data_IF_123932014454
#
_entry.id   IF_123932014454
#
_cell.length_a   1.000
_cell.length_b   1.000
_cell.length_c   1.000
_cell.angle_alpha   90.00
_cell.angle_beta   90.00
_cell.angle_gamma   90.00
#
_symmetry.space_group_name_H-M   'P 1'
#
loop_
_entity.id
_entity.type
_entity.pdbx_description
1 polymer ?
#
# COMPACT_ATOMS: atom_id res chain seq x y z
N UNK A 1 17.93 3.80 -14.80
CA UNK A 1 16.82 4.13 -14.82
C UNK A 1 15.82 3.21 -14.93
N UNK A 2 15.13 2.70 -14.08
CA UNK A 2 14.35 1.34 -14.46
C UNK A 2 12.60 2.08 -14.61
N UNK A 3 12.29 2.54 -15.57
CA UNK A 3 10.67 2.72 -15.38
C UNK A 3 9.91 1.35 -15.36
N UNK A 4 9.28 1.78 -14.17
CA UNK A 4 8.01 0.80 -14.21
C UNK A 4 6.86 1.20 -14.37
N UNK A 5 6.14 0.84 -15.35
CA UNK A 5 4.89 0.61 -16.04
C UNK A 5 4.01 -0.18 -15.55
N UNK A 6 2.87 0.23 -14.48
CA UNK A 6 2.02 -0.49 -13.66
C UNK A 6 0.77 -0.58 -15.19
N UNK A 7 0.58 -1.68 -15.03
CA UNK A 7 -0.74 -2.24 -15.90
C UNK A 7 -1.52 -2.04 -15.14
N UNK A 8 -2.30 -0.97 -15.32
CA UNK A 8 -3.71 -0.50 -14.48
C UNK A 8 -5.02 -1.31 -15.48
N UNK A 9 -4.87 -2.54 -14.88
CA UNK A 9 -6.42 -3.26 -15.50
C UNK A 9 -7.66 -2.52 -15.07
N UNK A 10 -7.88 -1.64 -15.32
CA UNK A 10 -9.18 -0.83 -15.38
C UNK A 10 -10.07 -1.88 -16.38
N UNK A 11 -11.13 -2.19 -15.11
CA UNK A 11 -12.59 -2.71 -15.13
C UNK A 11 -13.09 -1.51 -16.03
N UNK A 12 -13.56 -1.27 -17.02
CA UNK A 12 -14.24 0.01 -17.72
C UNK A 12 -15.50 -0.53 -18.01
N UNK A 13 -16.24 0.43 -16.82
CA UNK A 13 -17.61 0.64 -16.66
C UNK A 13 -18.13 1.10 -18.39
N UNK A 14 -18.26 0.22 -19.10
CA UNK A 14 -19.02 0.72 -20.27
C UNK A 14 -19.39 -0.80 -21.07
N UNK A 15 -20.87 -1.12 -20.72
CA UNK A 15 -21.82 -1.11 -21.56
C UNK A 15 -23.12 -1.52 -21.14
N UNK A 16 -23.96 -0.64 -21.60
CA UNK A 16 -25.19 0.23 -21.17
C UNK A 16 -26.03 -0.90 -20.84
N UNK A 17 -26.80 -0.04 -20.24
CA UNK A 17 -28.70 -0.65 -19.37
C UNK A 17 -29.60 -0.65 -20.61
N UNK A 18 -29.42 -2.17 -21.42
CA UNK A 18 -30.84 -2.74 -21.15
C UNK A 18 -30.86 -4.30 -21.71
N UNK A 19 -31.34 -5.12 -21.12
CA UNK A 19 -32.13 -6.11 -21.23
C UNK A 19 -32.43 -6.91 -19.98
N UNK A 20 -33.51 -6.92 -19.30
CA UNK A 20 -33.80 -8.14 -18.13
C UNK A 20 -34.23 -9.36 -18.74
N UNK A 21 -34.18 -10.62 -18.01
CA UNK A 21 -34.36 -11.67 -18.36
C UNK A 21 -33.31 -12.78 -18.40
N UNK A 22 -33.13 -13.39 -17.16
CA UNK A 22 -32.35 -14.37 -16.69
C UNK A 22 -32.25 -15.66 -17.74
N UNK A 23 -31.27 -16.28 -17.15
CA UNK A 23 -30.79 -17.29 -16.61
C UNK A 23 -29.88 -17.36 -15.76
N UNK A 24 -29.80 -17.88 -13.97
CA UNK A 24 -28.85 -18.21 -13.29
C UNK A 24 -27.51 -18.51 -13.35
N UNK A 25 -26.95 -17.54 -13.45
CA UNK A 25 -25.38 -16.97 -12.97
C UNK A 25 -25.64 -17.73 -11.56
N UNK A 26 -25.50 -19.13 -11.44
CA UNK A 26 -23.86 -19.49 -11.56
C UNK A 26 -23.66 -20.28 -9.94
N UNK A 27 -23.34 -21.31 -9.79
CA UNK A 27 -23.03 -22.07 -8.59
C UNK A 27 -21.77 -20.96 -8.50
N UNK A 28 -21.82 -20.46 -6.92
CA UNK A 28 -20.73 -20.38 -6.26
C UNK A 28 -19.42 -20.94 -6.72
N UNK A 29 -18.49 -20.15 -7.03
CA UNK A 29 -16.99 -21.37 -7.65
C UNK A 29 -16.62 -21.47 -6.06
N UNK A 30 -16.67 -22.94 -5.82
CA UNK A 30 -15.92 -22.97 -4.51
C UNK A 30 -14.05 -23.11 -4.78
N UNK A 31 -13.41 -23.17 -3.67
CA UNK A 31 -11.97 -22.76 -3.10
C UNK A 31 -11.18 -23.75 -4.04
N UNK A 32 -11.35 -25.27 -4.43
CA UNK A 32 -11.19 -26.09 -4.74
C UNK A 32 -11.22 -25.88 -6.60
N UNK A 33 -12.29 -25.36 -7.15
CA UNK A 33 -12.39 -25.05 -8.43
C UNK A 33 -11.78 -23.94 -9.16
N UNK A 34 -11.54 -22.93 -7.53
CA UNK A 34 -10.65 -21.60 -8.14
C UNK A 34 -9.14 -22.03 -8.11
N UNK A 35 -8.70 -23.04 -7.29
CA UNK A 35 -7.19 -23.14 -7.15
C UNK A 35 -6.90 -24.27 -8.47
N UNK A 36 -7.93 -24.77 -8.99
CA UNK A 36 -7.86 -25.99 -10.07
C UNK A 36 -7.67 -24.66 -11.14
N UNK A 37 -8.51 -24.15 -11.56
CA UNK A 37 -8.21 -22.85 -12.77
C UNK A 37 -7.07 -22.08 -12.67
N UNK A 38 -7.02 -21.85 -11.43
CA UNK A 38 -5.48 -21.10 -11.02
C UNK A 38 -4.42 -22.09 -11.32
N UNK A 39 -3.99 -23.31 -11.16
CA UNK A 39 -3.22 -24.09 -11.48
C UNK A 39 -3.02 -24.07 -13.28
N UNK A 40 -4.24 -24.33 -13.55
CA UNK A 40 -4.14 -24.69 -15.55
C UNK A 40 -4.03 -22.67 -15.61
N UNK A 41 -4.28 -22.03 -15.23
CA UNK A 41 -4.16 -20.60 -15.97
C UNK A 41 -2.12 -20.72 -15.62
N UNK A 42 -1.65 -21.09 -14.30
CA UNK A 42 -0.11 -20.85 -14.34
C UNK A 42 1.06 -21.70 -14.74
N UNK A 43 0.46 -22.70 -15.44
CA UNK A 43 1.21 -23.87 -16.42
C UNK A 43 0.92 -23.15 -18.23
N UNK A 44 -0.16 -22.24 -18.13
CA UNK A 44 0.97 -21.47 -19.32
C UNK A 44 1.94 -20.24 -19.52
N UNK A 45 2.51 -20.58 -18.28
CA UNK A 45 3.65 -19.23 -17.78
C UNK A 45 4.77 -20.35 -17.79
N UNK A 46 5.92 -19.43 -18.58
CA UNK A 46 7.11 -20.18 -18.14
C UNK A 46 7.63 -19.42 -16.96
N UNK A 47 7.44 -18.51 -16.54
CA UNK A 47 7.53 -17.45 -14.98
C UNK A 47 6.42 -17.02 -14.07
N UNK A 48 5.99 -17.14 -13.13
CA UNK A 48 4.94 -16.32 -12.57
C UNK A 48 5.66 -15.48 -11.53
N UNK A 49 5.33 -14.36 -11.08
CA UNK A 49 5.18 -13.99 -9.95
C UNK A 49 3.69 -13.54 -9.06
N UNK A 50 3.45 -14.23 -8.01
CA UNK A 50 2.23 -13.84 -7.00
C UNK A 50 2.76 -13.07 -6.07
N UNK A 51 1.92 -11.99 -6.16
CA UNK A 51 2.24 -10.64 -4.93
C UNK A 51 1.02 -10.52 -4.12
N UNK A 52 1.07 -11.34 -3.07
CA UNK A 52 -0.23 -11.23 -2.17
C UNK A 52 0.38 -10.06 -0.94
N UNK A 53 -0.47 -8.98 -0.98
CA UNK A 53 -0.51 -7.65 -0.16
C UNK A 53 -1.18 -7.97 1.32
N UNK A 54 -0.86 -7.70 2.03
CA UNK A 54 -1.57 -7.47 3.73
C UNK A 54 -1.94 -9.01 3.89
N UNK A 55 -1.58 -9.51 3.89
CA UNK A 55 -1.73 -11.04 4.26
C UNK A 55 -2.24 -11.67 5.45
N UNK A 56 -1.55 -10.17 6.50
CA UNK A 56 -2.65 -9.93 8.06
C UNK A 56 -3.93 -9.60 7.80
N UNK A 57 -4.41 -9.06 7.31
CA UNK A 57 -6.08 -8.90 6.96
C UNK A 57 -6.39 -9.94 6.54
N UNK A 58 -6.31 -10.82 6.07
CA UNK A 58 -7.18 -12.32 5.65
C UNK A 58 -7.11 -13.18 6.97
N UNK A 59 -7.98 -12.51 8.23
CA UNK A 59 -8.40 -13.02 8.95
C UNK A 59 -8.51 -14.37 9.24
N UNK A 60 -9.52 -15.18 9.10
CA UNK A 60 -10.11 -16.44 9.65
C UNK A 60 -10.04 -17.45 8.55
N UNK A 61 -9.74 -16.82 7.09
CA UNK A 61 -9.50 -17.38 5.68
C UNK A 61 -7.69 -17.75 5.36
N UNK A 62 -7.24 -16.96 6.60
CA UNK A 62 -5.48 -17.34 6.56
C UNK A 62 -5.44 -18.55 5.80
N UNK A 63 -5.08 -19.33 7.12
CA UNK A 63 -4.73 -20.75 6.60
C UNK A 63 -5.28 -21.79 6.04
N UNK A 64 -6.39 -22.08 5.49
CA UNK A 64 -6.97 -22.44 4.05
C UNK A 64 -6.64 -21.76 3.26
N UNK A 65 -5.91 -20.81 3.22
CA UNK A 65 -5.78 -19.84 2.08
C UNK A 65 -4.01 -19.97 1.95
N UNK A 66 -3.84 -19.94 3.06
CA UNK A 66 -1.99 -20.55 2.67
C UNK A 66 -1.69 -22.20 2.39
N UNK A 67 -2.87 -22.85 2.95
CA UNK A 67 -2.24 -24.16 2.55
C UNK A 67 -3.05 -24.78 1.25
N UNK A 68 -4.01 -24.11 0.57
CA UNK A 68 -4.15 -23.91 -0.69
C UNK A 68 -3.03 -23.73 -1.70
N UNK A 69 -2.33 -22.48 -1.11
CA UNK A 69 -0.67 -22.00 -1.93
C UNK A 69 0.14 -23.13 -1.55
N UNK A 70 0.13 -23.99 -0.49
CA UNK A 70 1.66 -25.10 -0.23
C UNK A 70 0.61 -26.04 -1.57
N UNK A 71 -0.26 -26.32 -1.30
CA UNK A 71 -0.51 -27.41 -2.36
C UNK A 71 -0.54 -27.07 -3.75
N UNK A 72 -0.33 -26.15 -4.12
CA UNK A 72 -0.05 -25.19 -5.57
C UNK A 72 1.68 -25.53 -5.88
N UNK A 73 2.42 -25.56 -4.72
CA UNK A 73 3.92 -25.23 -4.83
C UNK A 73 4.27 -26.54 -4.91
N UNK A 74 3.31 -27.96 -4.46
CA UNK A 74 2.90 -29.26 -4.95
C UNK A 74 3.57 -30.09 -6.15
N UNK A 75 2.79 -29.14 -7.05
CA UNK A 75 2.59 -29.36 -8.25
C UNK A 75 4.26 -29.14 -9.34
N UNK A 76 4.89 -30.30 -9.41
CA UNK A 76 6.53 -30.44 -10.09
C UNK A 76 6.37 -29.02 -11.09
N UNK A 77 5.33 -29.44 -11.58
CA UNK A 77 5.72 -28.38 -12.99
C UNK A 77 5.62 -26.91 -12.89
N UNK A 78 4.72 -27.06 -11.37
CA UNK A 78 4.81 -25.18 -11.03
C UNK A 78 6.20 -24.63 -10.05
N UNK A 79 6.25 -25.43 -9.40
CA UNK A 79 7.57 -25.46 -8.29
C UNK A 79 8.71 -24.78 -8.90
N UNK A 80 8.69 -24.69 -9.97
CA UNK A 80 10.35 -23.92 -10.78
C UNK A 80 9.59 -22.80 -11.14
N UNK A 81 8.63 -22.30 -11.72
CA UNK A 81 8.07 -21.19 -12.16
C UNK A 81 7.23 -20.33 -11.74
N UNK A 82 7.21 -20.48 -10.59
CA UNK A 82 6.19 -20.07 -9.79
C UNK A 82 6.74 -19.11 -8.39
N UNK A 83 6.81 -18.10 -8.17
CA UNK A 83 7.43 -17.07 -7.47
C UNK A 83 6.68 -16.51 -6.56
N UNK A 84 6.30 -16.47 -5.16
CA UNK A 84 5.61 -16.23 -4.13
C UNK A 84 6.20 -14.43 -3.32
N UNK A 85 5.53 -13.48 -3.31
CA UNK A 85 5.85 -12.49 -2.68
C UNK A 85 4.41 -12.24 -1.66
N UNK A 86 4.74 -12.22 -0.40
CA UNK A 86 3.96 -11.76 0.93
C UNK A 86 4.18 -10.53 1.33
N UNK A 87 3.50 -9.78 1.40
CA UNK A 87 3.48 -8.47 2.33
C UNK A 87 2.71 -8.75 3.15
N UNK A 88 3.02 -8.20 4.72
CA UNK A 88 2.22 -8.48 6.02
C UNK A 88 2.64 -7.49 7.39
N UNK A 89 2.13 -7.38 8.36
CA UNK A 89 2.62 -6.79 9.60
C UNK A 89 3.29 -7.78 10.29
N UNK A 90 4.30 -7.81 11.05
CA UNK A 90 4.93 -9.10 11.84
C UNK A 90 4.23 -10.09 12.01
N UNK A 91 2.90 -9.68 12.88
CA UNK A 91 2.25 -10.42 13.42
C UNK A 91 2.43 -12.05 12.56
N UNK A 92 2.25 -11.50 11.32
CA UNK A 92 2.08 -12.91 9.97
C UNK A 92 3.29 -13.41 9.62
N UNK A 93 4.61 -13.37 10.35
CA UNK A 93 5.56 -13.96 9.87
C UNK A 93 5.92 -15.20 10.49
N UNK A 94 5.19 -15.32 11.85
CA UNK A 94 4.95 -16.65 12.56
C UNK A 94 3.90 -17.69 11.82
N UNK A 95 3.04 -17.12 11.42
CA UNK A 95 1.70 -17.71 10.28
C UNK A 95 2.23 -18.46 9.06
N UNK A 96 2.93 -17.51 8.23
CA UNK A 96 3.67 -17.48 7.22
C UNK A 96 4.88 -19.11 7.47
N UNK A 97 5.66 -19.29 8.28
CA UNK A 97 6.54 -19.63 8.88
C UNK A 97 6.02 -21.07 9.14
N UNK A 98 5.18 -21.26 9.65
CA UNK A 98 4.36 -22.85 9.90
C UNK A 98 3.83 -23.14 8.91
N UNK A 99 3.28 -22.73 8.05
CA UNK A 99 2.61 -23.20 6.72
C UNK A 99 3.58 -23.15 5.45
N UNK A 100 4.04 -22.32 5.73
CA UNK A 100 5.18 -22.42 3.99
C UNK A 100 6.37 -23.09 4.54
N UNK A 101 6.88 -23.99 4.01
CA UNK A 101 8.32 -24.59 4.22
C UNK A 101 9.05 -24.54 3.03
N UNK A 102 10.44 -24.43 3.03
CA UNK A 102 11.11 -24.29 1.75
C UNK A 102 12.45 -23.55 1.94
N UNK A 103 13.57 -24.45 1.02
CA UNK A 103 14.96 -23.77 1.38
C UNK A 103 15.06 -22.45 0.78
N UNK A 104 14.50 -21.79 0.36
CA UNK A 104 14.01 -20.29 -0.38
C UNK A 104 13.34 -19.49 0.53
N UNK A 105 12.36 -19.99 1.16
CA UNK A 105 12.06 -19.06 1.98
C UNK A 105 12.78 -17.59 2.41
N UNK A 106 12.26 -16.55 2.14
CA UNK A 106 13.38 -15.41 2.37
C UNK A 106 11.96 -14.36 2.90
N UNK A 107 12.90 -14.00 4.48
CA UNK A 107 12.30 -12.63 4.96
C UNK A 107 12.52 -11.57 4.88
N UNK A 108 12.44 -10.37 4.90
CA UNK A 108 12.73 -9.00 5.21
C UNK A 108 11.61 -8.37 5.78
N UNK A 109 12.04 -7.55 6.85
CA UNK A 109 11.39 -6.53 7.51
C UNK A 109 11.91 -4.73 7.12
N UNK A 110 10.96 -4.53 6.25
CA UNK A 110 11.02 -3.12 5.85
C UNK A 110 10.50 -2.63 7.01
N UNK A 111 12.21 -1.22 7.50
CA UNK A 111 11.42 -0.87 8.46
C UNK A 111 11.85 1.28 7.94
N UNK A 112 12.02 2.14 8.08
CA UNK A 112 12.38 3.20 8.03
C UNK A 112 12.52 4.16 8.92
N UNK A 113 14.01 4.23 9.01
CA UNK A 113 14.77 4.89 10.03
C UNK A 113 14.71 6.51 10.00
N UNK A 114 15.32 7.14 11.02
CA UNK A 114 15.03 8.68 11.12
C UNK A 114 15.64 9.09 9.85
N UNK A 115 17.01 8.60 8.93
CA UNK A 115 17.89 9.58 7.79
C UNK A 115 17.03 9.17 6.92
N UNK A 116 16.13 8.27 6.52
CA UNK A 116 15.21 7.77 5.37
C UNK A 116 14.24 8.72 5.63
N UNK A 117 13.36 9.34 6.50
CA UNK A 117 12.57 10.06 6.86
C UNK A 117 13.11 11.54 6.33
N UNK A 118 14.25 11.81 7.10
CA UNK A 118 14.94 13.16 6.46
C UNK A 118 14.95 12.83 4.81
N UNK A 119 15.49 12.13 4.58
CA UNK A 119 16.03 12.41 2.62
C UNK A 119 14.82 12.43 2.07
N UNK A 120 13.48 11.63 2.66
CA UNK A 120 12.00 11.76 2.20
C UNK A 120 11.49 13.32 1.95
N UNK A 121 11.52 14.03 3.36
CA UNK A 121 11.16 15.51 3.72
C UNK A 121 11.86 16.19 2.42
N UNK A 122 13.13 16.04 2.93
CA UNK A 122 13.82 17.12 2.24
C UNK A 122 13.61 17.20 0.57
N UNK A 123 13.64 15.82 0.03
CA UNK A 123 12.93 15.32 -1.58
C UNK A 123 11.61 16.14 -1.96
N UNK A 124 10.65 16.00 -1.27
CA UNK A 124 9.64 16.33 -1.16
C UNK A 124 9.23 17.82 -0.90
N UNK A 125 10.26 18.59 -0.40
CA UNK A 125 10.49 19.89 -0.31
C UNK A 125 11.34 20.73 -1.51
N UNK A 126 11.58 19.68 -1.83
CA UNK A 126 13.02 20.10 -3.04
C UNK A 126 12.20 19.67 -4.49
N UNK A 127 11.31 19.42 -4.40
CA UNK A 127 10.58 18.80 -5.58
C UNK A 127 9.08 19.57 -5.61
N UNK A 128 9.34 20.10 -4.79
CA UNK A 128 7.70 21.14 -4.61
C UNK A 128 7.58 22.14 -5.85
N UNK A 129 6.71 22.24 -6.78
CA UNK A 129 6.13 22.85 -7.80
C UNK A 129 5.36 23.91 -7.52
N UNK A 130 5.11 24.45 -6.35
CA UNK A 130 4.00 25.53 -5.67
C UNK A 130 4.77 26.72 -5.98
N UNK A 131 6.14 27.16 -6.51
CA UNK A 131 6.76 28.46 -6.52
C UNK A 131 7.22 29.16 -5.17
N UNK A 132 6.86 28.50 -4.26
CA UNK A 132 7.22 28.80 -2.65
C UNK A 132 8.35 28.61 -2.63
N UNK A 133 9.57 29.42 -2.78
CA UNK A 133 11.10 29.68 -1.97
C UNK A 133 11.34 29.00 -0.43
N UNK A 134 11.72 28.32 -0.48
CA UNK A 134 11.69 27.96 1.55
C UNK A 134 12.71 28.08 1.53
N UNK A 135 13.11 29.03 2.83
CA UNK A 135 14.18 29.01 3.46
C UNK A 135 14.80 28.24 4.10
N UNK A 136 16.16 27.88 4.18
CA UNK A 136 17.08 26.93 4.72
C UNK A 136 16.47 26.64 6.83
N UNK A 137 16.10 28.15 6.92
CA UNK A 137 15.69 27.73 8.71
C UNK A 137 13.97 26.72 8.53
N UNK A 138 13.30 27.64 7.77
CA UNK A 138 12.13 27.14 7.92
C UNK A 138 11.75 25.70 7.08
N UNK A 139 13.02 25.06 6.45
CA UNK A 139 13.32 23.28 6.27
C UNK A 139 13.37 22.77 7.71
N UNK A 140 14.35 23.59 8.45
CA UNK A 140 14.68 22.66 9.49
C UNK A 140 13.41 23.21 10.67
N UNK A 141 13.26 23.77 10.36
CA UNK A 141 11.90 24.06 11.76
C UNK A 141 10.99 23.19 11.22
N UNK A 142 10.55 22.40 9.93
CA UNK A 142 9.75 21.13 9.47
C UNK A 142 10.11 19.97 9.91
N UNK A 143 11.35 19.89 9.75
CA UNK A 143 12.38 18.60 9.79
C UNK A 143 12.40 18.49 11.73
N UNK A 144 12.60 19.84 12.59
CA UNK A 144 12.51 19.62 13.90
C UNK A 144 11.27 18.81 14.62
N UNK A 145 9.97 19.80 13.91
CA UNK A 145 9.07 19.66 14.64
C UNK A 145 8.44 18.61 13.99
N UNK A 146 8.39 17.79 12.93
CA UNK A 146 8.03 16.63 12.41
C UNK A 146 8.65 15.12 13.24
N UNK A 147 9.96 15.51 13.31
CA UNK A 147 10.78 14.62 14.49
C UNK A 147 10.97 14.36 15.59
N UNK A 148 10.95 15.64 16.32
CA UNK A 148 10.72 15.95 17.65
C UNK A 148 9.40 15.81 18.79
N UNK A 149 8.67 16.35 17.59
CA UNK A 149 7.03 15.71 18.20
C UNK A 149 6.39 14.48 18.57
N UNK A 150 6.82 14.32 19.29
CA UNK A 150 6.30 12.98 20.91
C UNK A 150 5.23 11.93 20.05
N UNK A 151 5.69 10.81 18.90
CA UNK A 151 4.73 10.06 18.44
C UNK A 151 5.16 8.83 18.96
N UNK A 152 4.93 8.00 19.87
CA UNK A 152 5.01 6.74 20.81
C UNK A 152 4.53 5.45 19.33
N UNK A 153 3.95 5.55 18.36
CA UNK A 153 3.59 5.18 17.35
C UNK A 153 5.40 4.02 16.55
N UNK A 154 4.56 2.95 16.30
CA UNK A 154 5.17 1.78 15.94
C UNK A 154 6.25 3.01 14.20
N UNK A 155 7.57 1.88 13.73
CA UNK A 155 8.09 2.91 12.73
C UNK A 155 7.71 3.15 11.26
N UNK A 156 6.35 2.39 11.45
CA UNK A 156 5.46 2.22 9.68
C UNK A 156 4.64 3.53 9.95
N UNK A 157 3.76 3.92 10.72
CA UNK A 157 2.56 4.20 11.12
C UNK A 157 3.19 5.99 11.28
N UNK A 158 5.06 6.02 11.39
CA UNK A 158 5.46 6.78 11.87
C UNK A 158 5.54 7.90 10.36
N UNK A 159 6.54 6.66 9.21
CA UNK A 159 6.83 7.12 7.93
C UNK A 159 5.30 7.55 7.20
N UNK A 160 4.40 6.96 7.50
CA UNK A 160 3.45 7.42 6.96
C UNK A 160 2.73 9.06 7.06
N UNK A 161 2.84 9.23 8.63
CA UNK A 161 2.35 10.09 9.44
C UNK A 161 3.27 11.13 8.45
N UNK A 162 4.73 11.13 8.74
CA UNK A 162 5.19 12.05 8.57
C UNK A 162 4.87 12.43 6.47
N UNK A 163 4.56 11.97 6.16
CA UNK A 163 4.34 11.64 4.44
C UNK A 163 3.12 12.40 4.25
N UNK A 164 2.17 12.15 4.88
CA UNK A 164 1.27 13.01 5.11
C UNK A 164 0.62 14.63 5.44
N UNK A 165 1.88 14.75 6.95
CA UNK A 165 2.15 15.76 7.32
C UNK A 165 2.61 16.67 5.98
N UNK A 166 3.63 16.80 5.49
CA UNK A 166 4.52 17.48 4.41
C UNK A 166 3.69 17.48 3.20
N UNK A 167 2.89 16.45 2.98
CA UNK A 167 1.80 16.84 1.80
C UNK A 167 0.93 18.04 2.18
N UNK A 168 -0.08 17.84 3.53
CA UNK A 168 -0.49 18.92 3.80
C UNK A 168 0.10 19.78 4.23
N UNK A 169 1.17 20.12 4.32
CA UNK A 169 1.92 21.66 4.58
C UNK A 169 2.08 21.83 2.77
N UNK A 170 2.69 21.42 2.05
CA UNK A 170 3.08 21.81 0.60
C UNK A 170 1.54 22.00 -0.13
N UNK A 171 0.85 21.29 -0.12
CA UNK A 171 -0.20 21.63 -0.60
C UNK A 171 -0.87 23.04 -0.03
N UNK A 172 -0.65 24.10 0.58
CA UNK A 172 -1.02 24.88 1.03
C UNK A 172 -0.79 26.39 -0.16
N UNK A 173 -1.40 27.23 -0.65
CA UNK A 173 -0.75 28.53 -1.37
C UNK A 173 -0.28 29.60 -1.18
N UNK A 174 -0.02 29.84 -0.02
CA UNK A 174 0.25 30.92 0.71
C UNK A 174 1.60 30.38 1.45
N UNK A 175 2.44 31.17 2.03
CA UNK A 175 3.60 31.26 2.82
C UNK A 175 2.83 31.37 4.46
N UNK A 176 1.56 32.24 4.69
CA UNK A 176 0.45 32.24 5.58
C UNK A 176 -0.02 31.14 6.15
N UNK A 177 -0.78 30.53 5.15
CA UNK A 177 -1.23 29.35 5.07
C UNK A 177 -0.50 27.72 5.52
N UNK A 178 0.45 27.99 5.10
CA UNK A 178 2.11 26.75 5.41
C UNK A 178 2.24 27.27 6.76
N UNK A 179 2.58 28.10 7.43
CA UNK A 179 2.78 28.08 8.58
C UNK A 179 1.53 28.06 9.42
N UNK A 180 0.45 28.18 9.24
CA UNK A 180 -0.72 27.86 9.95
C UNK A 180 -0.92 26.56 10.03
N UNK A 181 -0.70 26.20 8.57
CA UNK A 181 -0.58 24.20 8.83
C UNK A 181 0.28 23.82 9.39
N UNK A 182 2.00 24.07 9.28
CA UNK A 182 3.21 23.47 10.20
C UNK A 182 2.40 23.95 12.01
N UNK A 183 1.62 24.49 12.50
CA UNK A 183 1.03 24.64 13.97
C UNK A 183 0.17 23.82 14.24
N UNK A 184 -0.96 23.53 12.65
CA UNK A 184 -1.98 22.93 13.29
C UNK A 184 -2.25 21.04 13.02
N UNK A 185 -0.06 21.26 12.64
CA UNK A 185 -0.02 19.42 11.87
C UNK A 185 -0.52 18.27 13.06
N UNK A 186 -1.22 17.82 12.39
CA UNK A 186 -1.92 16.32 13.19
C UNK A 186 -0.75 15.78 13.51
N UNK A 187 -0.78 15.50 15.14
CA UNK A 187 0.60 14.86 15.85
C UNK A 187 0.08 13.13 15.90
N UNK A 188 -0.97 12.56 15.33
CA UNK A 188 -1.30 11.14 14.96
C UNK A 188 -1.98 11.05 14.04
N UNK A 189 -1.91 9.44 13.57
CA UNK A 189 -1.96 9.01 12.55
C UNK A 189 -3.87 8.93 11.90
N UNK A 190 -4.51 8.89 12.92
CA UNK A 190 -6.21 9.14 13.08
C UNK A 190 -6.25 10.54 12.41
N UNK A 191 -5.52 11.53 13.17
CA UNK A 191 -6.13 13.06 13.14
C UNK A 191 -5.37 13.64 11.55
N UNK A 192 -4.29 12.58 10.87
CA UNK A 192 -4.05 13.28 9.61
C UNK A 192 -4.57 12.19 8.66
N UNK A 193 -5.58 10.96 9.06
CA UNK A 193 -6.26 10.67 8.03
C UNK A 193 -7.69 11.63 7.93
N UNK A 194 -7.92 11.89 9.52
CA UNK A 194 -9.05 12.77 8.78
C UNK A 194 -8.95 13.89 8.25
N UNK A 195 -8.10 15.04 7.85
CA UNK A 195 -7.46 15.75 7.60
C UNK A 195 -7.59 15.39 5.82
N UNK A 196 -6.85 14.10 6.00
CA UNK A 196 -7.07 13.84 4.05
C UNK A 196 -8.43 13.76 3.56
N UNK A 197 -9.07 12.58 4.87
CA UNK A 197 -10.28 12.70 4.41
C UNK A 197 -11.60 14.13 3.38
N UNK A 198 -11.25 14.43 4.63
CA UNK A 198 -11.79 15.71 4.67
C UNK A 198 -11.80 16.60 3.41
N UNK A 199 -10.27 16.84 3.55
CA UNK A 199 -9.73 17.22 1.79
C UNK A 199 -9.99 16.90 0.95
N UNK A 200 -10.29 15.50 0.61
CA UNK A 200 -10.82 14.43 -0.77
C UNK A 200 -12.09 14.80 -0.39
N UNK A 201 -12.75 15.21 0.54
CA UNK A 201 -14.50 15.67 0.14
C UNK A 201 -14.30 17.15 -0.45
N UNK A 202 -13.85 18.14 0.44
CA UNK A 202 -13.72 19.16 0.05
C UNK A 202 -13.95 19.51 -1.66
N UNK A 203 -12.44 18.55 -2.05
CA UNK A 203 -12.35 18.76 -3.79
C UNK A 203 -13.04 18.35 -4.44
N UNK A 204 -13.64 17.38 -4.43
CA UNK A 204 -14.92 16.82 -4.73
C UNK A 204 -16.32 18.02 -5.21
N UNK A 205 -16.26 18.74 -4.29
CA UNK A 205 -17.76 19.72 -4.08
C UNK A 205 -16.85 21.28 -4.92
N UNK A 206 -15.46 21.39 -5.01
CA UNK A 206 -15.15 22.52 -5.53
C UNK A 206 -15.38 22.09 -6.99
N UNK A 207 -15.61 20.83 -7.87
CA UNK A 207 -15.90 20.25 -9.14
C UNK A 207 -17.14 20.93 -10.15
N UNK A 208 -17.94 20.96 -9.10
CA UNK A 208 -19.83 21.17 -9.84
C UNK A 208 -19.31 22.39 -9.86
#
# INVERSE_FOLDING_TARGET
MASYQFLDFRYSDAMDNEVLENPSYGDNITLDEACQLLREALRKFDLVYLCLDALDECQEHRTPFLSSLKDLFKDFGLSRCLKLFLTGRPQVDQYVNMHITGPFLFSMTLSANKDDMLTYIKYQIEHDDSGIIMGADFMNEIVETNFYGRSNAVAYSRFLLHALQIQHVLEQLTIRSWQEALKAMPKMLDQAFEVTIQRIQNQSVARK
#
